data_IF_521848460209
#
_entry.id   IF_521848460209
#
_cell.length_a   1.000
_cell.length_b   1.000
_cell.length_c   1.000
_cell.angle_alpha   90.00
_cell.angle_beta   90.00
_cell.angle_gamma   90.00
#
_symmetry.space_group_name_H-M   'P 1'
#
loop_
_entity.id
_entity.type
_entity.pdbx_description
1 polymer ?
#
# COMPACT_ATOMS: atom_id res chain seq x y z
N UNK A 1 -61.83 15.40 -0.48
CA UNK A 1 -60.85 14.82 -1.69
C UNK A 1 -61.68 15.32 -2.82
N UNK A 2 -61.67 15.97 -3.11
CA UNK A 2 -63.00 16.34 -4.21
C UNK A 2 -62.42 16.57 -5.37
N UNK A 3 -61.60 17.09 -5.71
CA UNK A 3 -60.54 17.49 -6.69
C UNK A 3 -59.60 16.52 -7.07
N UNK A 4 -59.38 16.28 -8.53
CA UNK A 4 -58.44 15.31 -8.88
C UNK A 4 -56.84 15.94 -8.89
N UNK A 5 -56.54 17.04 -8.67
CA UNK A 5 -55.66 17.69 -8.35
C UNK A 5 -54.80 17.21 -6.59
N UNK A 6 -56.11 16.96 -5.88
CA UNK A 6 -55.47 16.44 -4.66
C UNK A 6 -54.90 15.17 -4.72
N UNK A 7 -55.85 14.03 -5.55
CA UNK A 7 -55.71 12.44 -5.29
C UNK A 7 -54.65 12.42 -5.59
N UNK A 8 -54.05 13.61 -6.89
CA UNK A 8 -52.38 13.33 -7.54
C UNK A 8 -51.38 13.85 -6.15
N UNK A 9 -52.06 14.92 -5.44
CA UNK A 9 -50.84 15.08 -4.74
C UNK A 9 -50.46 14.03 -3.71
N UNK A 10 -52.18 13.87 -2.94
CA UNK A 10 -51.78 12.70 -2.14
C UNK A 10 -50.69 11.28 -2.57
N UNK A 11 -51.60 10.97 -4.02
CA UNK A 11 -50.82 9.87 -4.55
C UNK A 11 -49.15 9.91 -4.15
N UNK A 12 -48.90 11.04 -4.59
CA UNK A 12 -46.97 11.56 -4.94
C UNK A 12 -46.41 11.33 -3.69
N UNK A 13 -47.23 12.56 -2.49
CA UNK A 13 -46.47 12.48 -1.42
C UNK A 13 -46.56 10.71 -0.53
N UNK A 14 -47.57 10.22 -0.72
CA UNK A 14 -47.32 8.53 -0.36
C UNK A 14 -46.41 7.97 -0.92
N UNK A 15 -46.09 8.02 -1.93
CA UNK A 15 -44.98 6.87 -3.05
C UNK A 15 -43.70 7.41 -2.41
N UNK A 16 -43.45 9.05 -2.79
CA UNK A 16 -42.37 9.43 -1.77
C UNK A 16 -41.93 9.49 -0.47
N UNK A 17 -43.08 8.90 0.70
CA UNK A 17 -42.86 9.26 2.02
C UNK A 17 -42.52 7.37 2.27
N UNK A 18 -42.77 6.44 0.97
CA UNK A 18 -42.66 5.34 0.94
C UNK A 18 -41.18 4.83 0.50
N UNK A 19 -40.97 5.64 -0.47
CA UNK A 19 -39.14 5.43 -0.68
C UNK A 19 -38.40 6.38 -0.12
N UNK A 20 -38.39 7.00 0.43
CA UNK A 20 -37.26 7.91 1.80
C UNK A 20 -37.58 6.95 2.81
N UNK A 21 -38.03 6.21 3.64
CA UNK A 21 -38.51 5.00 4.22
C UNK A 21 -37.68 3.31 3.93
N UNK A 22 -38.18 3.21 3.07
CA UNK A 22 -36.89 1.96 2.07
C UNK A 22 -35.79 2.20 1.56
N UNK A 23 -35.88 3.21 0.80
CA UNK A 23 -34.79 3.61 -0.18
C UNK A 23 -34.17 5.00 0.52
N UNK A 24 -33.96 5.17 1.74
CA UNK A 24 -33.25 6.54 2.21
C UNK A 24 -31.86 7.28 1.60
N UNK A 25 -31.77 8.60 0.77
CA UNK A 25 -30.50 9.01 0.53
C UNK A 25 -29.60 9.08 1.55
N UNK A 26 -28.51 8.21 1.24
CA UNK A 26 -27.38 8.03 2.47
C UNK A 26 -26.15 8.66 1.86
N UNK A 27 -25.81 9.40 2.91
CA UNK A 27 -24.50 9.93 2.12
C UNK A 27 -23.41 8.94 2.89
N UNK A 28 -22.40 7.95 2.05
CA UNK A 28 -21.81 6.82 2.42
C UNK A 28 -20.36 7.25 2.38
N UNK A 29 -19.36 7.93 3.14
CA UNK A 29 -18.29 8.19 3.25
C UNK A 29 -17.23 7.06 3.01
N UNK A 30 -16.63 6.81 1.57
CA UNK A 30 -15.52 5.84 1.43
C UNK A 30 -14.40 6.43 2.28
N UNK A 31 -14.41 5.60 3.20
CA UNK A 31 -12.94 5.79 4.36
C UNK A 31 -11.33 5.20 3.86
N UNK A 32 -11.22 3.85 2.75
CA UNK A 32 -10.34 3.22 2.43
C UNK A 32 -10.61 3.63 0.66
N UNK A 33 -9.08 3.74 0.41
CA UNK A 33 -8.34 3.72 -0.73
C UNK A 33 -8.68 2.27 -1.65
N UNK A 34 -9.35 2.58 -2.69
CA UNK A 34 -9.85 1.44 -3.72
C UNK A 34 -8.28 0.70 -3.79
N UNK A 35 -8.86 -0.68 -3.62
CA UNK A 35 -7.97 -1.79 -4.01
C UNK A 35 -7.34 -2.04 -5.25
N UNK A 36 -6.33 -1.46 -6.24
CA UNK A 36 -6.50 -2.01 -7.58
C UNK A 36 -5.72 -3.08 -7.93
N UNK A 37 -5.28 -3.65 -7.34
CA UNK A 37 -4.56 -4.95 -7.20
C UNK A 37 -5.40 -6.37 -7.13
N UNK A 38 -6.82 -5.78 -6.86
CA UNK A 38 -8.05 -6.82 -6.68
C UNK A 38 -8.40 -7.28 -7.48
N UNK A 39 -7.69 -8.12 -8.29
CA UNK A 39 -8.57 -8.40 -10.06
C UNK A 39 -9.72 -9.50 -9.88
N UNK A 40 -10.03 -10.03 -10.85
CA UNK A 40 -11.28 -10.64 -11.17
C UNK A 40 -11.39 -11.70 -10.35
N UNK A 41 -9.91 -12.54 -10.80
CA UNK A 41 -9.55 -13.76 -10.18
C UNK A 41 -9.39 -13.93 -8.95
N UNK A 42 -9.01 -13.04 -8.05
CA UNK A 42 -8.61 -13.19 -6.97
C UNK A 42 -10.24 -13.29 -6.08
N UNK A 43 -11.05 -12.56 -6.44
CA UNK A 43 -12.36 -12.44 -6.36
C UNK A 43 -12.90 -13.61 -6.03
N UNK A 44 -12.91 -14.27 -7.23
CA UNK A 44 -13.28 -15.61 -7.52
C UNK A 44 -12.45 -16.86 -7.00
N UNK A 45 -11.19 -16.36 -6.34
CA UNK A 45 -10.73 -17.63 -4.79
C UNK A 45 -10.89 -16.94 -3.82
N UNK A 46 -11.36 -15.93 -3.91
CA UNK A 46 -12.47 -15.64 -2.45
C UNK A 46 -13.72 -16.10 -2.24
N UNK A 47 -14.43 -16.07 -3.19
CA UNK A 47 -15.82 -16.57 -3.29
C UNK A 47 -15.46 -18.06 -2.91
N UNK A 48 -14.58 -18.53 -3.96
CA UNK A 48 -14.14 -20.07 -4.03
C UNK A 48 -14.06 -20.35 -2.16
N UNK A 49 -13.19 -20.02 -1.22
CA UNK A 49 -12.61 -19.92 -0.56
C UNK A 49 -14.16 -19.91 0.64
N UNK A 50 -15.01 -18.94 0.79
CA UNK A 50 -16.18 -18.79 1.74
C UNK A 50 -16.67 -19.32 1.45
N UNK A 51 -17.38 -19.98 0.09
CA UNK A 51 -18.08 -21.50 -0.21
C UNK A 51 -17.71 -22.85 1.02
N UNK A 52 -16.26 -22.98 0.51
CA UNK A 52 -15.68 -24.17 1.36
C UNK A 52 -15.31 -23.67 2.85
N UNK A 53 -15.94 -22.77 3.67
CA UNK A 53 -15.99 -22.33 5.12
C UNK A 53 -17.16 -22.43 5.02
N UNK A 54 -18.24 -21.76 4.27
CA UNK A 54 -19.74 -21.96 4.72
C UNK A 54 -20.31 -23.91 4.60
N UNK A 55 -19.72 -24.51 3.76
CA UNK A 55 -19.69 -26.02 3.83
C UNK A 55 -19.18 -26.55 5.21
N UNK A 56 -18.36 -26.31 5.54
CA UNK A 56 -17.57 -26.69 6.69
C UNK A 56 -18.56 -26.49 8.01
N UNK A 57 -18.98 -24.79 7.59
CA UNK A 57 -20.15 -24.61 9.23
C UNK A 57 -20.81 -25.81 9.62
N UNK A 58 -21.70 -26.30 8.76
CA UNK A 58 -22.87 -27.31 9.01
C UNK A 58 -22.42 -28.52 9.05
N UNK A 59 -21.67 -29.06 8.09
CA UNK A 59 -21.27 -30.26 8.38
C UNK A 59 -19.81 -30.59 9.70
N UNK A 60 -19.07 -29.83 9.96
CA UNK A 60 -18.11 -29.58 10.68
C UNK A 60 -17.03 -31.50 10.69
N UNK A 61 -16.90 -31.43 9.46
CA UNK A 61 -16.09 -32.86 8.82
C UNK A 61 -14.82 -31.91 8.94
N UNK A 62 -13.57 -32.85 9.11
CA UNK A 62 -12.04 -32.91 8.84
C UNK A 62 -11.80 -32.61 7.63
N UNK A 63 -12.65 -33.47 6.35
CA UNK A 63 -12.12 -33.22 5.11
C UNK A 63 -12.72 -32.25 4.35
N UNK A 64 -13.59 -31.05 4.92
CA UNK A 64 -14.38 -30.01 4.58
C UNK A 64 -13.50 -28.83 5.33
N UNK A 65 -12.65 -29.12 6.27
CA UNK A 65 -12.15 -28.01 7.18
C UNK A 65 -10.27 -28.34 6.48
N UNK A 66 -9.77 -29.38 6.22
CA UNK A 66 -8.81 -29.26 5.31
C UNK A 66 -9.15 -29.26 4.03
N UNK A 67 -10.00 -28.76 3.38
CA UNK A 67 -10.13 -28.64 2.03
C UNK A 67 -9.84 -26.77 2.10
N UNK A 68 -10.83 -26.61 3.21
CA UNK A 68 -10.96 -24.87 3.68
C UNK A 68 -9.89 -24.06 4.05
N UNK A 69 -8.55 -25.08 4.32
CA UNK A 69 -7.73 -24.57 4.81
C UNK A 69 -6.64 -24.49 3.53
N UNK A 70 -6.39 -25.45 2.84
CA UNK A 70 -5.85 -25.14 1.21
C UNK A 70 -6.42 -24.42 0.51
N UNK A 71 -7.62 -23.92 0.47
CA UNK A 71 -8.45 -22.65 -0.11
C UNK A 71 -7.81 -21.42 0.44
N UNK A 72 -7.78 -21.23 2.07
CA UNK A 72 -7.65 -20.22 2.62
C UNK A 72 -5.81 -20.02 2.13
N UNK A 73 -5.09 -20.92 2.51
CA UNK A 73 -3.96 -20.82 1.82
C UNK A 73 -3.39 -19.91 0.62
N UNK A 74 -3.97 -20.58 -0.14
CA UNK A 74 -3.81 -20.34 -1.98
C UNK A 74 -4.20 -19.34 -1.98
N UNK A 75 -5.83 -18.69 -1.28
CA UNK A 75 -6.23 -17.42 -1.76
C UNK A 75 -5.59 -16.35 -0.97
N UNK A 76 -4.75 -16.37 0.28
CA UNK A 76 -3.77 -15.54 1.04
C UNK A 76 -2.43 -15.65 -0.04
N UNK A 77 -1.51 -16.69 -0.32
CA UNK A 77 -0.37 -16.73 -1.24
C UNK A 77 -0.69 -16.09 -2.47
N UNK A 78 -1.85 -15.64 -3.02
CA UNK A 78 -2.28 -15.25 -4.41
C UNK A 78 -2.48 -14.13 -4.39
N UNK A 79 -3.22 -13.39 -3.48
CA UNK A 79 -3.33 -12.10 -2.75
C UNK A 79 -1.62 -11.39 -2.75
N UNK A 80 -1.36 -12.01 -1.92
CA UNK A 80 0.01 -11.42 -1.67
C UNK A 80 0.82 -11.19 -2.92
N UNK A 81 0.83 -12.45 -3.77
CA UNK A 81 1.49 -12.15 -4.89
C UNK A 81 0.63 -10.94 -6.38
N UNK A 82 -0.75 -11.21 -6.35
CA UNK A 82 -1.03 -9.95 -6.60
C UNK A 82 -0.73 -8.21 -6.45
N UNK A 83 -0.72 -8.52 -5.19
CA UNK A 83 -0.01 -6.93 -4.76
C UNK A 83 1.36 -6.80 -4.66
N UNK A 84 1.67 -8.07 -4.76
CA UNK A 84 3.48 -7.38 -5.52
C UNK A 84 3.51 -7.32 -6.35
N UNK A 85 3.05 -7.80 -7.38
CA UNK A 85 2.63 -7.47 -8.94
C UNK A 85 2.48 -6.58 -9.19
N UNK A 86 1.20 -6.17 -8.44
CA UNK A 86 0.68 -4.80 -8.99
C UNK A 86 1.71 -3.99 -8.56
N UNK A 87 2.52 -3.28 -7.08
CA UNK A 87 3.63 -2.38 -7.02
C UNK A 87 4.63 -2.40 -7.98
N UNK A 88 5.14 -3.94 -8.35
CA UNK A 88 6.44 -3.71 -8.62
C UNK A 88 6.25 -3.68 -9.99
N UNK A 89 5.21 -3.41 -10.63
CA UNK A 89 4.75 -2.94 -11.96
C UNK A 89 4.10 -1.12 -11.91
N UNK A 90 3.49 -0.81 -10.86
CA UNK A 90 3.28 0.27 -10.25
C UNK A 90 4.78 1.06 -10.48
N UNK A 91 5.55 0.59 -9.56
CA UNK A 91 7.13 1.23 -9.06
C UNK A 91 8.31 1.44 -10.54
N UNK A 92 8.00 0.64 -11.06
CA UNK A 92 8.93 0.20 -12.37
C UNK A 92 9.02 1.45 -13.56
N UNK A 93 7.97 2.61 -13.03
CA UNK A 93 8.09 3.88 -13.64
C UNK A 93 8.65 4.99 -13.50
N UNK A 94 9.89 5.39 -14.48
CA UNK A 94 11.10 5.89 -14.64
C UNK A 94 10.47 7.08 -13.73
N UNK A 95 9.34 7.50 -13.84
CA UNK A 95 9.48 9.01 -13.33
C UNK A 95 8.73 8.85 -11.35
N UNK A 96 9.90 9.52 -10.91
CA UNK A 96 9.96 9.37 -9.12
C UNK A 96 8.85 10.38 -8.87
N UNK A 97 8.37 11.52 -9.18
CA UNK A 97 7.16 12.59 -9.10
C UNK A 97 5.92 11.65 -8.83
N UNK A 98 5.85 10.64 -9.95
CA UNK A 98 4.67 9.40 -10.16
C UNK A 98 4.68 9.02 -8.77
N UNK A 99 5.85 8.23 -8.87
CA UNK A 99 5.95 7.06 -7.65
C UNK A 99 5.66 7.53 -6.07
N UNK A 100 6.33 8.87 -5.99
CA UNK A 100 5.91 9.32 -4.71
C UNK A 100 4.52 9.93 -4.70
N UNK A 101 4.25 10.24 -5.22
CA UNK A 101 2.10 10.39 -5.99
C UNK A 101 1.36 9.47 -5.37
N UNK A 102 2.01 7.98 -5.91
CA UNK A 102 1.10 6.42 -6.00
C UNK A 102 1.41 6.31 -4.33
N UNK A 103 2.34 6.38 -3.72
CA UNK A 103 2.81 6.11 -2.92
C UNK A 103 2.41 6.63 -1.35
N UNK A 104 2.12 7.92 -1.46
CA UNK A 104 1.07 8.72 -1.01
C UNK A 104 -0.40 8.29 -1.15
N UNK A 105 -1.15 8.17 -1.86
CA UNK A 105 -2.58 8.10 -2.89
C UNK A 105 -2.75 6.26 -1.91
N UNK A 106 -1.53 5.48 -1.56
CA UNK A 106 -1.44 4.09 -1.10
C UNK A 106 -1.89 4.48 0.76
N UNK A 107 -1.54 5.23 0.88
CA UNK A 107 -1.37 5.76 2.56
C UNK A 107 -0.22 5.18 3.06
N UNK A 108 0.82 4.64 1.94
CA UNK A 108 2.52 4.20 2.36
C UNK A 108 2.94 5.52 3.30
N UNK A 109 2.80 6.85 3.06
CA UNK A 109 3.22 8.11 4.07
C UNK A 109 2.27 8.91 4.29
N UNK A 110 2.41 9.13 5.29
CA UNK A 110 1.46 9.97 6.43
C UNK A 110 1.52 11.50 5.42
N UNK A 111 0.77 11.97 5.23
CA UNK A 111 0.41 13.00 4.47
C UNK A 111 0.71 14.32 5.70
N UNK A 112 0.63 14.15 7.04
CA UNK A 112 0.48 15.03 8.12
C UNK A 112 1.11 14.89 9.06
N UNK A 113 1.85 13.96 9.01
CA UNK A 113 3.18 13.56 10.23
C UNK A 113 4.10 14.62 9.63
N UNK A 114 5.00 15.60 10.03
CA UNK A 114 5.77 16.34 9.76
C UNK A 114 6.84 14.97 10.14
N UNK A 115 7.60 13.88 9.91
CA UNK A 115 8.54 13.33 10.67
C UNK A 115 9.81 13.65 10.45
N UNK A 116 9.89 14.65 11.70
CA UNK A 116 11.28 15.34 11.71
C UNK A 116 12.25 13.86 12.07
N UNK A 117 13.82 14.71 11.72
CA UNK A 117 14.82 13.21 11.50
C UNK A 117 15.01 12.83 13.11
N UNK A 118 14.96 11.53 13.11
CA UNK A 118 15.04 11.62 14.81
C UNK A 118 16.31 11.65 15.11
N UNK A 119 16.44 12.01 16.65
CA UNK A 119 17.48 12.85 17.29
C UNK A 119 18.41 12.20 16.88
N UNK A 120 19.03 10.40 16.93
CA UNK A 120 20.00 9.73 16.79
C UNK A 120 20.70 9.61 15.14
N UNK A 121 19.90 10.03 14.44
CA UNK A 121 20.17 10.23 13.00
C UNK A 121 20.69 11.90 12.81
N UNK A 122 20.66 12.50 13.08
CA UNK A 122 21.04 14.15 12.99
C UNK A 122 22.19 14.33 12.83
N UNK A 123 23.27 13.65 13.43
CA UNK A 123 24.72 13.89 13.40
C UNK A 123 25.30 13.22 12.30
N UNK A 124 25.97 13.41 11.03
CA UNK A 124 26.40 12.62 10.11
C UNK A 124 27.35 12.08 10.85
N UNK A 125 28.49 12.24 11.45
CA UNK A 125 30.10 11.85 12.09
C UNK A 125 29.32 10.66 12.78
N UNK A 126 28.35 10.72 13.56
CA UNK A 126 27.89 9.38 14.27
C UNK A 126 27.43 8.34 13.64
N UNK A 127 26.82 8.81 12.38
CA UNK A 127 26.70 7.41 11.29
C UNK A 127 27.61 6.79 10.69
N UNK A 128 28.82 8.32 10.24
CA UNK A 128 30.04 7.67 9.82
C UNK A 128 30.80 7.00 10.23
N UNK A 129 30.74 7.09 11.92
CA UNK A 129 31.79 6.52 12.87
C UNK A 129 30.80 5.09 12.98
N UNK A 130 29.68 4.94 13.34
CA UNK A 130 29.20 3.31 12.80
C UNK A 130 29.11 2.75 11.69
N UNK A 131 29.43 2.86 10.46
CA UNK A 131 29.80 2.45 9.20
C UNK A 131 31.11 1.78 9.28
N UNK A 132 32.59 2.95 9.81
CA UNK A 132 33.51 2.90 9.92
C UNK A 132 33.28 1.74 10.90
N UNK A 133 32.78 1.58 11.97
CA UNK A 133 32.99 0.68 13.28
C UNK A 133 32.54 -0.81 12.58
N UNK A 134 31.43 -0.84 12.02
CA UNK A 134 30.29 -1.93 11.66
C UNK A 134 30.77 -2.95 10.32
N UNK A 135 31.33 -2.32 9.80
CA UNK A 135 32.36 -3.43 8.70
C UNK A 135 33.59 -4.18 9.06
N UNK A 136 33.29 -5.11 9.34
CA UNK A 136 34.55 -6.14 9.60
C UNK A 136 35.84 -5.82 8.60
N UNK A 137 36.54 -5.17 9.39
CA UNK A 137 38.20 -5.38 8.76
C UNK A 137 38.68 -6.13 7.90
N UNK A 138 38.55 -6.33 6.99
CA UNK A 138 39.02 -7.49 5.53
C UNK A 138 39.79 -6.65 5.52
N UNK A 139 41.45 -7.06 5.84
CA UNK A 139 42.27 -6.40 5.58
C UNK A 139 42.93 -6.39 4.14
N UNK A 140 42.07 -6.18 2.96
CA UNK A 140 42.39 -6.33 1.49
C UNK A 140 41.77 -4.68 0.66
N UNK A 141 42.11 -4.08 1.69
CA UNK A 141 42.44 -2.21 0.81
C UNK A 141 42.93 -3.12 -0.24
N UNK A 142 41.83 -2.75 -1.65
CA UNK A 142 42.65 -3.00 -3.01
C UNK A 142 43.69 -1.71 -3.10
N UNK A 143 44.48 -1.99 -2.68
CA UNK A 143 45.97 -0.94 -3.06
C UNK A 143 45.81 -0.26 -4.61
N UNK A 144 45.75 -1.03 -5.53
CA UNK A 144 45.73 -0.68 -7.25
C UNK A 144 44.45 0.51 -7.01
N UNK A 145 43.09 0.58 -6.74
CA UNK A 145 41.78 1.16 -6.49
C UNK A 145 42.27 2.21 -5.55
N UNK A 146 43.09 2.30 -4.44
CA UNK A 146 43.31 3.36 -3.50
C UNK A 146 44.35 4.30 -4.47
N UNK A 147 45.14 4.00 -5.17
CA UNK A 147 46.51 4.42 -5.98
C UNK A 147 45.35 5.39 -7.09
N UNK A 148 45.18 4.20 -8.21
CA UNK A 148 43.70 4.94 -9.21
C UNK A 148 43.14 5.88 -8.89
N UNK A 149 42.20 6.11 -7.14
CA UNK A 149 41.69 7.13 -7.36
C UNK A 149 42.73 8.50 -6.44
N UNK A 150 43.72 8.19 -6.02
CA UNK A 150 44.64 9.18 -5.32
C UNK A 150 45.34 9.95 -6.57
N UNK A 151 45.87 9.19 -8.09
CA UNK A 151 46.38 9.61 -9.32
C UNK A 151 45.72 10.52 -10.30
N UNK A 152 44.02 10.25 -9.93
CA UNK A 152 43.01 10.14 -10.38
C UNK A 152 42.13 11.47 -9.96
N UNK A 153 43.13 12.01 -8.70
CA UNK A 153 42.25 13.19 -8.39
C UNK A 153 42.07 14.66 -8.80
N UNK A 154 41.22 14.84 -9.61
CA UNK A 154 40.93 16.41 -10.56
C UNK A 154 41.33 17.44 -9.67
N UNK A 155 42.41 18.32 -9.79
CA UNK A 155 42.78 19.12 -9.78
C UNK A 155 42.08 20.34 -9.33
N UNK A 156 41.25 19.73 -8.38
CA UNK A 156 40.18 21.21 -7.74
C UNK A 156 39.61 20.85 -6.56
N UNK A 157 39.87 19.44 -6.38
CA UNK A 157 39.01 19.15 -4.37
C UNK A 157 39.90 19.38 -3.51
N UNK A 158 39.98 20.38 -3.12
CA UNK A 158 41.42 20.72 -1.99
C UNK A 158 40.01 20.36 -0.64
N UNK A 159 40.59 20.01 0.22
CA UNK A 159 39.99 19.88 1.71
C UNK A 159 38.84 20.95 2.03
N UNK A 160 39.16 22.30 1.62
CA UNK A 160 37.70 23.31 1.88
C UNK A 160 37.11 23.05 0.62
N UNK A 161 36.87 22.35 -0.58
CA UNK A 161 36.46 22.66 -1.36
C UNK A 161 33.86 22.25 -1.02
N UNK A 162 34.31 21.69 0.08
CA UNK A 162 32.77 21.46 0.22
C UNK A 162 32.21 22.03 0.97
N UNK A 163 31.79 23.34 0.45
CA UNK A 163 31.41 24.03 1.25
C UNK A 163 30.14 24.32 0.74
N UNK A 164 28.63 23.57 1.72
CA UNK A 164 27.46 23.20 1.20
C UNK A 164 26.83 24.46 1.56
N UNK A 165 26.25 25.43 0.84
CA UNK A 165 25.56 26.83 0.82
C UNK A 165 24.36 26.39 1.32
#
# INVERSE_FOLDING_TARGET
>A
MTDIDDKVKYLNSSLLSVFDRLAPLTTVKKTKPGAPWLTCNIKVLMKLRDKAKSRFRPTKSAAHFEYYKILRNYTTSAVRNEKKGYFDHSYSTKNFKHLWKKLRNHGAINRNEKVEMPLYLRNADDINEYFIKSIPKNNSSNAELINYFEDNIGSGVDENSFDFK
#
